data_IF_413869928226
#
_entry.id   IF_413869928226
#
_cell.length_a   1.000
_cell.length_b   1.000
_cell.length_c   1.000
_cell.angle_alpha   90.00
_cell.angle_beta   90.00
_cell.angle_gamma   90.00
#
_symmetry.space_group_name_H-M   'P 1'
#
loop_
_entity.id
_entity.type
_entity.pdbx_description
1 polymer ?
#
# COMPACT_ATOMS: atom_id res chain seq x y z
N UNK A 1 0.66 -15.84 -4.01
CA UNK A 1 0.51 -15.12 -2.57
C UNK A 1 1.02 -16.81 -1.39
N UNK A 2 2.12 -17.43 -1.90
CA UNK A 2 2.77 -17.61 -1.21
C UNK A 2 3.62 -17.19 -0.25
N UNK A 3 4.07 -15.81 -0.47
CA UNK A 3 5.14 -15.11 -0.07
C UNK A 3 4.82 -14.59 1.22
N UNK A 4 3.01 -13.85 1.12
CA UNK A 4 2.08 -13.62 2.32
C UNK A 4 2.02 -14.58 3.32
N UNK A 5 1.89 -15.85 2.74
CA UNK A 5 1.73 -17.15 3.95
C UNK A 5 2.63 -16.81 4.78
N UNK A 6 3.84 -17.04 3.95
CA UNK A 6 5.38 -17.02 4.19
C UNK A 6 5.64 -16.36 5.45
N UNK A 7 5.83 -15.28 5.36
CA UNK A 7 5.82 -14.49 6.13
C UNK A 7 4.76 -14.81 7.45
N UNK A 8 3.91 -14.88 7.18
CA UNK A 8 2.56 -14.89 8.35
C UNK A 8 3.06 -15.89 9.33
N UNK A 9 3.06 -16.87 8.53
CA UNK A 9 4.05 -18.23 9.30
C UNK A 9 5.01 -18.21 9.78
N UNK A 10 6.32 -17.38 9.34
CA UNK A 10 7.12 -17.13 9.83
C UNK A 10 7.16 -16.73 11.14
N UNK A 11 6.22 -15.39 10.90
CA UNK A 11 6.13 -14.71 12.46
C UNK A 11 5.63 -15.50 13.82
N UNK A 12 4.64 -16.12 13.20
CA UNK A 12 4.21 -17.22 14.52
C UNK A 12 4.96 -17.95 15.14
N UNK A 13 6.00 -18.03 14.04
CA UNK A 13 7.14 -19.15 14.63
C UNK A 13 8.43 -18.78 15.09
N UNK A 14 8.49 -17.73 14.70
CA UNK A 14 9.96 -16.96 15.40
C UNK A 14 10.16 -15.33 15.45
N UNK A 15 8.67 -15.30 15.59
CA UNK A 15 8.58 -13.97 16.22
C UNK A 15 8.65 -13.62 17.83
N UNK A 16 9.12 -12.50 18.10
CA UNK A 16 9.74 -12.29 19.76
C UNK A 16 8.11 -11.59 20.07
N UNK A 17 7.36 -11.70 21.38
CA UNK A 17 6.18 -11.19 21.64
C UNK A 17 6.42 -10.00 22.21
N UNK A 18 5.97 -8.44 22.34
CA UNK A 18 5.77 -7.68 22.45
C UNK A 18 5.07 -6.49 23.17
N UNK A 19 4.62 -6.26 24.13
CA UNK A 19 3.24 -5.20 24.15
C UNK A 19 3.49 -4.04 23.27
N UNK A 20 2.68 -3.40 22.73
CA UNK A 20 2.33 -2.44 22.12
C UNK A 20 1.26 -1.14 22.58
N UNK A 21 0.97 -0.04 21.76
CA UNK A 21 0.39 1.13 22.31
C UNK A 21 -0.88 0.83 22.68
N UNK A 22 -1.36 -0.34 22.23
CA UNK A 22 -3.23 -0.27 22.00
C UNK A 22 -3.18 -1.34 23.68
N UNK A 23 -2.06 -2.05 24.29
CA UNK A 23 -2.14 -2.84 25.00
C UNK A 23 -2.44 -4.48 24.87
N UNK A 24 -2.72 -4.53 23.43
CA UNK A 24 -3.80 -6.32 22.90
C UNK A 24 -1.72 -6.91 22.83
N UNK A 25 -1.08 -6.45 22.58
CA UNK A 25 0.18 -7.29 22.59
C UNK A 25 0.47 -7.71 20.78
N UNK A 26 1.79 -8.33 20.23
CA UNK A 26 2.04 -8.48 19.31
C UNK A 26 3.02 -9.79 19.12
N UNK A 27 3.04 -10.66 18.43
CA UNK A 27 4.29 -11.17 17.93
C UNK A 27 4.84 -10.13 16.69
N UNK A 28 6.03 -10.15 16.80
CA UNK A 28 6.39 -9.32 15.60
C UNK A 28 7.87 -9.85 15.52
N UNK A 29 8.45 -9.95 13.86
CA UNK A 29 10.13 -9.86 13.72
C UNK A 29 10.31 -8.68 13.03
N UNK A 30 11.87 -8.07 13.37
CA UNK A 30 12.07 -7.32 12.44
C UNK A 30 12.98 -7.17 11.19
N UNK A 31 12.41 -6.74 10.59
CA UNK A 31 13.38 -6.73 8.84
C UNK A 31 12.90 -8.26 8.13
N UNK A 32 11.73 -7.95 6.99
CA UNK A 32 11.31 -8.84 6.07
C UNK A 32 11.38 -8.32 4.88
N UNK A 33 11.28 -9.21 3.75
CA UNK A 33 11.09 -8.95 2.54
C UNK A 33 10.29 -9.76 2.02
N UNK A 34 9.66 -9.50 0.84
CA UNK A 34 8.40 -10.47 -0.17
C UNK A 34 8.50 -9.50 -1.68
N UNK A 35 8.84 -10.63 -2.44
CA UNK A 35 8.73 -9.89 -3.79
C UNK A 35 7.60 -10.71 -4.71
N UNK A 36 7.07 -9.67 -5.42
CA UNK A 36 5.53 -10.31 -6.78
C UNK A 36 5.96 -9.70 -7.55
N UNK A 37 6.18 -10.67 -8.79
CA UNK A 37 5.88 -11.26 -10.00
C UNK A 37 4.65 -10.27 -10.31
N UNK A 38 4.85 -9.19 -10.65
CA UNK A 38 2.98 -8.65 -11.65
C UNK A 38 2.81 -8.58 -12.74
N UNK A 39 3.66 -9.81 -13.56
CA UNK A 39 3.47 -10.42 -14.51
C UNK A 39 2.77 -11.66 -14.59
N UNK A 40 2.84 -12.14 -13.34
CA UNK A 40 2.20 -13.73 -13.48
C UNK A 40 0.70 -13.23 -12.39
N UNK A 41 -0.14 -12.32 -12.27
CA UNK A 41 -1.13 -11.56 -11.91
C UNK A 41 -1.03 -10.55 -10.91
N UNK A 42 -2.00 -9.98 -10.56
CA UNK A 42 -2.52 -9.17 -9.21
C UNK A 42 -2.20 -9.33 -7.94
N UNK A 43 -1.63 -8.91 -7.29
CA UNK A 43 -1.32 -9.42 -5.89
C UNK A 43 -2.03 -9.41 -4.82
N UNK A 44 -3.44 -9.80 -5.00
CA UNK A 44 -4.53 -9.32 -4.45
C UNK A 44 -4.55 -10.94 -3.78
N UNK A 45 -4.88 -10.31 -1.99
CA UNK A 45 -4.72 -11.90 -1.31
C UNK A 45 -6.14 -12.53 -1.59
N UNK A 46 -6.02 -14.13 -2.01
CA UNK A 46 -6.70 -14.91 -2.15
C UNK A 46 -7.54 -15.98 -1.46
N UNK A 47 -6.22 -16.04 -0.08
CA UNK A 47 -6.82 -16.72 1.02
C UNK A 47 -8.25 -16.25 1.86
N UNK A 48 -7.76 -14.98 2.23
CA UNK A 48 -9.52 -14.11 2.22
C UNK A 48 -10.15 -13.33 1.65
N UNK A 49 -11.06 -12.97 1.59
CA UNK A 49 -11.94 -11.77 0.37
C UNK A 49 -11.31 -10.31 0.92
N UNK A 50 -10.60 -9.73 0.55
CA UNK A 50 -10.31 -8.65 0.38
C UNK A 50 -11.06 -7.37 -0.70
N UNK A 51 -11.33 -6.40 -0.33
CA UNK A 51 -12.05 -5.40 -0.75
C UNK A 51 -11.46 -4.32 -1.38
N UNK A 52 -11.42 -4.68 -2.78
CA UNK A 52 -10.24 -4.10 -3.64
C UNK A 52 -11.25 -2.30 -3.86
N UNK A 53 -12.84 -2.05 -3.58
CA UNK A 53 -12.91 -1.11 -3.80
C UNK A 53 -11.99 -0.23 -2.90
N UNK A 54 -12.20 0.05 -1.73
CA UNK A 54 -11.28 0.39 -0.72
C UNK A 54 -10.38 0.65 -0.87
N UNK A 55 -8.87 -0.08 -1.26
CA UNK A 55 -7.53 -0.36 -2.02
C UNK A 55 -8.07 0.93 -2.90
N UNK A 56 -8.37 0.79 -4.03
CA UNK A 56 -8.21 1.73 -5.05
C UNK A 56 -9.05 2.85 -4.70
N UNK A 57 -9.70 3.03 -4.08
CA UNK A 57 -10.29 4.69 -3.54
C UNK A 57 -9.44 5.48 -2.65
N UNK A 58 -8.57 4.38 -1.27
CA UNK A 58 -7.51 5.26 -0.93
C UNK A 58 -6.52 5.43 -1.75
N UNK A 59 -6.16 4.42 -2.59
CA UNK A 59 -4.80 5.02 -3.43
C UNK A 59 -5.28 6.63 -4.39
N UNK A 60 -6.23 5.95 -5.12
CA UNK A 60 -6.85 7.46 -5.73
C UNK A 60 -6.93 8.79 -5.17
N UNK A 61 -6.86 9.18 -3.72
CA UNK A 61 -6.81 9.83 -2.06
C UNK A 61 -5.27 10.23 -2.31
N UNK A 62 -4.82 9.26 -1.88
CA UNK A 62 -3.44 9.47 -1.89
C UNK A 62 -3.01 10.28 -3.56
N UNK A 63 -2.99 9.98 -4.45
CA UNK A 63 -2.64 10.50 -5.71
C UNK A 63 -3.32 11.86 -5.43
N UNK A 64 -4.71 12.11 -5.28
CA UNK A 64 -5.12 13.41 -5.40
C UNK A 64 -4.65 14.73 -4.54
N UNK A 65 -3.51 13.93 -3.43
CA UNK A 65 -2.65 14.72 -2.39
C UNK A 65 -3.62 15.53 -1.54
N UNK A 66 -5.05 14.74 -1.26
CA UNK A 66 -6.25 15.24 -0.38
C UNK A 66 -6.00 14.57 1.11
N UNK A 67 -6.31 15.59 2.01
CA UNK A 67 -5.53 15.10 3.71
C UNK A 67 -7.30 15.33 4.26
N UNK A 68 -8.35 15.08 3.56
CA UNK A 68 -9.71 15.04 3.59
C UNK A 68 -10.55 13.88 3.18
N UNK A 69 -11.38 12.98 4.73
CA UNK A 69 -11.44 11.67 4.42
C UNK A 69 -13.07 12.22 3.46
N UNK A 70 -13.43 12.91 3.10
CA UNK A 70 -14.75 13.77 2.31
C UNK A 70 -15.44 12.65 1.53
N UNK A 71 -13.91 12.41 0.45
CA UNK A 71 -13.85 11.55 -0.97
C UNK A 71 -13.94 10.21 -0.46
N UNK A 72 -13.38 9.66 0.52
CA UNK A 72 -13.56 8.22 1.08
C UNK A 72 -15.05 7.77 1.35
N UNK A 73 -15.75 8.53 2.42
CA UNK A 73 -16.91 8.36 3.07
C UNK A 73 -17.84 8.81 1.66
N UNK A 74 -17.68 9.58 0.79
CA UNK A 74 -18.75 9.93 -0.39
C UNK A 74 -18.65 8.44 -1.09
N UNK A 75 -17.64 7.71 -0.77
CA UNK A 75 -17.24 6.19 -1.94
C UNK A 75 -17.82 5.07 -1.16
N UNK A 76 -18.02 5.52 0.17
CA UNK A 76 -18.47 4.40 1.05
C UNK A 76 -16.95 3.34 1.56
N UNK A 77 -16.15 4.55 1.64
CA UNK A 77 -15.06 3.80 2.62
C UNK A 77 -14.85 4.67 3.87
N UNK A 78 -14.38 3.35 4.91
CA UNK A 78 -14.65 4.08 5.98
C UNK A 78 -13.31 3.85 6.95
N UNK A 79 -12.63 3.42 6.24
CA UNK A 79 -10.94 2.84 6.81
C UNK A 79 -10.27 4.02 7.44
N UNK A 80 -10.07 5.59 7.40
CA UNK A 80 -9.69 6.42 7.98
C UNK A 80 -10.72 7.17 9.07
N UNK A 81 -11.93 6.48 9.07
CA UNK A 81 -13.07 7.22 10.24
C UNK A 81 -12.34 7.72 11.89
N UNK A 82 -11.87 6.87 12.22
CA UNK A 82 -10.97 6.54 13.28
C UNK A 82 -10.45 7.54 13.74
N UNK A 83 -9.13 8.27 13.11
CA UNK A 83 -7.85 9.05 13.11
C UNK A 83 -8.78 10.26 12.39
N UNK A 84 -9.30 10.94 12.04
CA UNK A 84 -9.75 12.09 11.08
C UNK A 84 -10.26 12.80 11.97
N UNK A 85 -10.26 13.59 12.69
CA UNK A 85 -10.92 15.25 13.29
C UNK A 85 -12.50 15.59 13.17
N UNK A 86 -12.99 16.72 13.49
CA UNK A 86 -14.41 16.66 13.42
C UNK A 86 -14.33 17.15 12.38
N UNK A 87 -13.26 17.99 11.36
CA UNK A 87 -13.46 17.90 10.29
C UNK A 87 -13.25 17.11 9.00
N UNK A 88 -13.24 16.33 9.33
CA UNK A 88 -12.82 15.02 8.11
C UNK A 88 -11.77 15.19 8.08
N UNK A 89 -10.27 16.29 8.74
CA UNK A 89 -8.82 16.18 8.21
C UNK A 89 -7.71 15.37 8.97
N UNK A 90 -7.02 14.69 8.35
CA UNK A 90 -6.15 13.74 8.91
C UNK A 90 -4.57 14.44 8.76
N UNK A 91 -4.36 16.19 8.78
CA UNK A 91 -3.54 16.45 8.79
C UNK A 91 -2.27 16.55 7.19
N UNK A 92 -1.30 16.48 7.41
CA UNK A 92 -0.13 16.35 5.93
C UNK A 92 0.32 14.90 6.05
N UNK A 93 -0.83 13.96 5.91
CA UNK A 93 -0.47 12.34 5.63
C UNK A 93 -0.01 12.34 4.31
N UNK A 94 0.21 10.85 3.98
CA UNK A 94 0.86 10.33 2.54
C UNK A 94 0.57 11.25 0.94
N UNK A 95 -1.10 11.93 0.64
CA UNK A 95 -1.07 12.32 -0.06
C UNK A 95 -0.54 13.51 -0.48
N UNK A 96 -0.66 14.09 0.70
CA UNK A 96 0.05 15.80 0.90
C UNK A 96 1.27 15.90 0.76
N UNK A 97 2.32 14.57 1.18
CA UNK A 97 3.76 14.57 1.10
C UNK A 97 3.88 13.83 0.20
N UNK A 98 3.19 13.08 -1.08
CA UNK A 98 3.29 12.85 -1.95
C UNK A 98 3.58 14.08 -3.28
N UNK A 99 2.37 14.93 -2.87
CA UNK A 99 1.64 15.64 -4.50
C UNK A 99 2.35 17.19 -3.73
N UNK A 100 2.32 17.51 -2.84
CA UNK A 100 2.27 18.78 -1.93
C UNK A 100 3.33 18.82 -0.82
N UNK A 101 4.41 18.33 -0.95
CA UNK A 101 5.60 18.37 0.14
C UNK A 101 6.38 19.93 0.12
N UNK A 102 6.07 20.66 1.03
CA UNK A 102 6.87 21.74 1.47
C UNK A 102 7.85 21.96 1.84
N UNK A 103 8.93 22.56 1.28
CA UNK A 103 10.32 22.63 1.60
C UNK A 103 10.69 24.14 2.49
N UNK A 104 11.75 23.62 3.82
CA UNK A 104 11.47 24.81 4.70
C UNK A 104 11.75 26.57 4.11
N UNK A 105 12.00 26.70 2.68
CA UNK A 105 11.87 27.93 1.67
C UNK A 105 10.13 28.30 1.26
N UNK A 106 9.00 27.29 1.91
CA UNK A 106 7.90 27.53 1.09
C UNK A 106 7.19 27.27 0.10
N UNK A 107 8.15 26.42 -0.87
CA UNK A 107 7.81 25.95 -2.02
C UNK A 107 7.18 24.77 -2.03
N UNK A 108 6.68 24.57 -2.94
CA UNK A 108 5.49 23.20 -2.81
C UNK A 108 5.90 22.40 -4.03
N UNK A 109 6.33 20.97 -3.30
CA UNK A 109 7.08 20.17 -4.37
C UNK A 109 5.99 19.05 -4.48
N UNK A 110 5.99 18.69 -5.64
CA UNK A 110 5.29 16.97 -6.42
C UNK A 110 5.91 16.45 -6.58
N UNK A 111 6.24 15.66 -5.34
CA UNK A 111 7.43 14.70 -5.74
C UNK A 111 6.82 13.26 -6.70
N UNK A 112 5.72 12.93 -6.62
CA UNK A 112 5.07 11.62 -7.46
C UNK A 112 5.26 11.93 -8.82
N UNK A 113 4.72 13.82 -9.49
CA UNK A 113 5.01 13.82 -10.61
C UNK A 113 6.37 14.31 -10.99
N UNK A 114 6.91 14.69 -10.02
CA UNK A 114 8.67 14.04 -10.75
C UNK A 114 9.03 13.17 -10.58
N UNK A 115 8.48 12.56 -9.83
CA UNK A 115 9.35 10.85 -10.42
C UNK A 115 8.83 10.50 -11.41
N UNK A 116 7.60 10.71 -11.98
CA UNK A 116 7.27 10.20 -13.05
C UNK A 116 7.32 10.48 -14.45
N UNK A 117 7.63 12.04 -14.56
CA UNK A 117 8.74 13.27 -15.09
C UNK A 117 9.57 12.39 -15.27
N UNK A 118 10.59 12.36 -14.62
CA UNK A 118 12.18 11.59 -14.66
C UNK A 118 11.75 10.12 -15.02
N UNK A 119 11.21 9.36 -14.84
CA UNK A 119 11.09 8.31 -15.20
C UNK A 119 10.74 8.16 -17.15
N UNK A 120 9.79 9.34 -17.32
CA UNK A 120 9.99 9.32 -19.11
C UNK A 120 10.96 10.22 -19.91
N UNK A 121 12.07 10.54 -18.76
CA UNK A 121 12.98 11.58 -19.43
C UNK A 121 14.33 10.80 -19.20
N UNK A 122 14.22 9.93 -18.01
CA UNK A 122 15.82 9.06 -17.50
C UNK A 122 15.51 7.87 -17.20
N UNK A 123 14.55 6.56 -17.57
CA UNK A 123 14.25 5.85 -16.73
C UNK A 123 15.41 4.88 -16.06
N UNK A 124 16.99 5.26 -16.19
CA UNK A 124 18.10 4.73 -15.57
C UNK A 124 18.38 5.35 -14.29
N UNK A 125 17.68 6.50 -14.44
CA UNK A 125 18.15 7.30 -12.82
C UNK A 125 17.22 6.28 -11.25
N UNK A 126 18.49 6.56 -10.34
CA UNK A 126 18.54 6.28 -9.51
C UNK A 126 17.62 7.36 -8.20
N UNK A 127 17.15 8.20 -8.39
CA UNK A 127 16.69 9.20 -7.93
C UNK A 127 14.91 9.44 -7.93
N UNK A 128 13.98 8.21 -8.01
CA UNK A 128 12.69 7.51 -8.17
C UNK A 128 12.40 7.37 -7.04
N UNK A 129 12.52 8.41 -6.45
CA UNK A 129 11.66 8.31 -5.07
C UNK A 129 10.79 8.75 -4.12
N UNK A 130 9.66 8.48 -4.15
CA UNK A 130 9.00 9.08 -3.39
C UNK A 130 8.99 9.15 -1.75
N UNK A 131 8.90 10.00 -0.92
CA UNK A 131 8.84 9.74 0.65
C UNK A 131 7.56 10.46 1.15
N UNK A 132 7.15 9.88 2.14
CA UNK A 132 5.87 10.31 3.06
C UNK A 132 6.56 10.98 4.72
N UNK A 133 7.90 10.30 5.19
CA UNK A 133 8.17 10.52 6.31
C UNK A 133 9.01 12.08 6.41
N UNK A 134 7.82 13.04 6.60
CA UNK A 134 8.62 14.12 6.77
C UNK A 134 8.77 14.69 7.90
N UNK A 135 10.03 14.51 8.70
CA UNK A 135 9.95 14.89 9.91
C UNK A 135 9.84 15.65 10.90
N UNK A 136 9.41 17.20 9.90
CA UNK A 136 9.06 18.14 10.73
C UNK A 136 7.56 18.29 10.23
N UNK A 137 6.70 17.12 9.75
CA UNK A 137 5.38 17.28 9.58
C UNK A 137 4.43 16.08 10.51
N UNK A 138 5.45 15.00 11.35
CA UNK A 138 4.99 14.27 11.87
C UNK A 138 4.49 14.75 13.33
N UNK A 139 4.43 15.80 13.80
CA UNK A 139 3.09 16.45 14.77
C UNK A 139 2.08 16.85 14.76
N UNK A 140 1.94 17.10 13.04
CA UNK A 140 0.89 17.48 12.56
C UNK A 140 -0.03 16.39 12.24
N UNK A 141 0.21 15.29 12.06
CA UNK A 141 -0.20 13.58 11.37
C UNK A 141 -1.25 13.19 12.18
N UNK A 142 -2.50 13.06 12.33
CA UNK A 142 -3.34 12.17 12.70
C UNK A 142 -2.20 10.64 12.94
N UNK A 143 -1.64 9.99 11.82
CA UNK A 143 -1.21 9.18 11.84
C UNK A 143 0.10 8.97 11.27
N UNK A 144 1.33 8.88 12.23
CA UNK A 144 2.38 8.67 11.72
C UNK A 144 2.77 7.83 10.11
N UNK A 145 3.47 7.63 9.25
CA UNK A 145 2.74 6.81 8.24
C UNK A 145 4.03 5.85 8.31
N UNK A 146 3.15 4.65 8.06
CA UNK A 146 3.42 3.15 8.38
C UNK A 146 4.31 3.22 6.74
N UNK A 147 4.06 3.85 5.89
CA UNK A 147 4.72 3.39 4.40
C UNK A 147 4.97 4.73 4.32
N UNK A 148 6.94 4.64 4.43
CA UNK A 148 7.74 5.71 4.98
C UNK A 148 8.09 6.08 3.94
N UNK A 149 8.45 5.45 2.70
CA UNK A 149 8.79 5.54 1.35
C UNK A 149 8.80 4.19 0.51
N UNK A 150 8.88 4.85 -1.06
CA UNK A 150 8.90 4.00 -2.05
C UNK A 150 9.93 4.42 -3.38
N UNK A 151 10.51 3.54 -3.84
CA UNK A 151 11.07 3.82 -4.75
C UNK A 151 11.21 3.31 -6.18
N UNK A 152 10.93 3.70 -7.50
CA UNK A 152 10.62 3.10 -8.43
C UNK A 152 11.84 2.31 -9.16
N UNK A 153 12.29 1.95 -10.54
CA UNK A 153 13.22 0.60 -10.69
C UNK A 153 12.54 0.45 -12.20
N UNK A 154 13.40 1.61 -13.12
CA UNK A 154 13.48 0.34 -14.72
C UNK A 154 14.35 -0.32 -15.23
N UNK A 155 14.33 -1.74 -15.76
CA UNK A 155 14.50 -2.10 -16.57
C UNK A 155 14.25 -2.93 -17.60
N UNK A 156 15.11 -3.58 -18.28
CA UNK A 156 14.39 -4.36 -19.55
C UNK A 156 13.23 -3.68 -20.11
N UNK A 157 12.67 -2.34 -20.33
CA UNK A 157 11.28 -1.88 -20.44
C UNK A 157 9.92 -2.12 -19.28
N UNK A 158 10.69 -2.61 -18.05
CA UNK A 158 9.89 -3.06 -16.73
C UNK A 158 10.10 -1.76 -15.62
N UNK A 159 8.89 -1.22 -15.52
CA UNK A 159 8.69 -0.98 -13.70
C UNK A 159 8.81 -1.69 -12.91
N UNK A 160 9.22 -1.37 -11.50
CA UNK A 160 9.37 -2.14 -10.52
C UNK A 160 9.15 -1.19 -9.81
N UNK A 161 8.62 -0.98 -8.39
CA UNK A 161 8.53 -0.52 -7.42
C UNK A 161 8.76 -1.02 -5.98
N UNK A 162 9.51 -0.51 -5.27
CA UNK A 162 9.80 -1.38 -3.40
C UNK A 162 9.51 0.06 -2.89
N UNK A 163 8.47 -0.85 -1.76
CA UNK A 163 8.11 -0.11 -0.66
C UNK A 163 9.12 -0.16 0.36
N UNK A 164 9.68 0.71 1.32
CA UNK A 164 9.54 0.55 3.14
C UNK A 164 8.28 0.89 3.42
N UNK A 165 8.52 0.13 4.96
CA UNK A 165 6.92 -0.14 5.61
C UNK A 165 7.82 -0.44 6.97
N UNK A 166 7.70 0.95 7.79
CA UNK A 166 8.24 1.00 9.32
C UNK A 166 7.31 -0.05 10.02
N UNK A 167 6.35 -0.14 10.21
CA UNK A 167 5.48 -0.60 11.00
C UNK A 167 4.47 -1.31 10.15
N UNK A 168 4.24 -2.81 10.25
CA UNK A 168 3.16 -3.84 9.12
C UNK A 168 2.46 -4.66 9.67
N UNK A 169 1.48 -4.02 10.20
CA UNK A 169 -0.12 -5.33 10.91
C UNK A 169 -0.04 -6.24 9.67
N UNK A 170 0.42 -7.85 10.08
CA UNK A 170 0.53 -8.53 8.88
C UNK A 170 -0.99 -8.89 8.11
N UNK A 171 -2.14 -9.13 9.16
CA UNK A 171 -3.16 -9.67 9.07
C UNK A 171 -4.68 -8.28 8.04
N UNK A 172 -4.53 -7.71 9.38
CA UNK A 172 -5.29 -6.81 8.51
C UNK A 172 -5.03 -5.32 7.35
N UNK A 173 -3.36 -4.67 7.50
CA UNK A 173 -2.77 -4.19 6.63
C UNK A 173 -2.25 -4.42 5.94
N UNK A 174 -1.31 -5.46 6.02
CA UNK A 174 -0.34 -5.75 4.58
C UNK A 174 -0.80 -6.33 3.55
N UNK A 175 -1.95 -7.17 3.07
CA UNK A 175 -2.44 -7.25 2.16
C UNK A 175 -3.42 -6.38 1.69
N UNK A 176 -3.75 -5.24 2.04
CA UNK A 176 -4.03 -4.09 1.19
C UNK A 176 -2.76 -3.24 0.65
N UNK A 177 -1.80 -2.85 1.63
CA UNK A 177 -0.79 -2.41 1.40
C UNK A 177 -0.01 -3.13 -0.06
N UNK A 178 -0.11 -4.84 -0.08
CA UNK A 178 0.48 -5.13 -1.55
C UNK A 178 -0.57 -4.92 -2.37
N UNK A 179 -1.89 -4.81 -2.14
CA UNK A 179 -2.59 -4.96 -3.85
C UNK A 179 -2.47 -3.19 -4.11
N UNK A 180 -2.30 -2.17 -2.84
CA UNK A 180 -2.42 -0.74 -3.62
C UNK A 180 -1.22 -0.31 -3.98
N UNK A 181 0.45 -0.60 -3.85
CA UNK A 181 1.52 -0.35 -3.96
C UNK A 181 1.47 -1.33 -5.28
N UNK A 182 1.05 -2.52 -5.64
CA UNK A 182 0.73 -3.00 -7.04
C UNK A 182 0.14 -2.33 -8.30
N UNK A 183 -1.05 -2.03 -7.67
CA UNK A 183 -2.31 -0.96 -9.07
C UNK A 183 -0.96 0.09 -8.79
N UNK A 184 -0.43 0.87 -7.97
CA UNK A 184 0.11 1.97 -8.02
C UNK A 184 1.01 2.08 -8.81
N UNK A 185 2.03 0.79 -8.95
CA UNK A 185 2.99 0.07 -9.89
C UNK A 185 2.38 0.35 -11.49
N UNK A 186 1.32 -0.38 -11.78
CA UNK A 186 0.43 -1.23 -12.77
C UNK A 186 -0.08 0.51 -13.24
N UNK A 187 -0.52 1.22 -12.56
CA UNK A 187 -1.23 2.54 -13.15
C UNK A 187 0.23 3.98 -13.45
N UNK A 188 1.60 3.55 -12.73
CA UNK A 188 2.82 4.83 -13.07
C UNK A 188 3.33 3.64 -14.46
N UNK A 189 3.50 2.50 -14.83
CA UNK A 189 4.04 1.38 -15.72
C UNK A 189 2.85 2.13 -16.96
N UNK A 190 1.85 1.72 -16.68
CA UNK A 190 0.64 2.33 -17.71
C UNK A 190 1.29 3.96 -18.87
N UNK A 191 0.53 4.97 -17.44
CA UNK A 191 1.15 6.28 -17.84
C UNK A 191 2.82 6.71 -18.30
N UNK A 192 3.70 5.39 -18.05
CA UNK A 192 5.07 5.81 -18.53
C UNK A 192 5.52 4.65 -19.66
N UNK A 193 4.02 4.07 -20.53
CA UNK A 193 4.46 2.82 -21.57
C UNK A 193 5.43 2.39 -21.16
N UNK A 194 5.28 1.70 -19.81
CA UNK A 194 6.25 0.55 -18.91
C UNK A 194 5.72 -0.73 -19.13
N UNK A 195 6.03 -1.40 -19.11
CA UNK A 195 5.50 -2.88 -18.81
C UNK A 195 5.80 -2.88 -17.11
N UNK A 196 5.25 -4.11 -16.52
CA UNK A 196 5.09 -4.28 -14.99
C UNK A 196 6.39 -5.23 -14.88
N UNK A 197 7.01 -5.11 -13.68
CA UNK A 197 8.16 -5.62 -13.48
C UNK A 197 7.22 -6.53 -12.17
N UNK A 198 8.14 -6.15 -10.87
CA UNK A 198 8.10 -6.58 -9.61
C UNK A 198 7.81 -5.20 -8.66
N UNK A 199 6.97 -5.85 -7.69
CA UNK A 199 6.82 -5.19 -6.41
C UNK A 199 7.75 -6.16 -5.48
N UNK A 200 8.61 -5.43 -3.91
CA UNK A 200 9.08 -5.61 -3.82
C UNK A 200 8.86 -4.72 -2.44
N UNK A 201 8.78 -5.49 -1.26
CA UNK A 201 7.82 -4.77 0.01
C UNK A 201 8.78 -5.15 1.22
N UNK A 202 9.16 -4.31 1.65
CA UNK A 202 10.51 -4.46 2.56
C UNK A 202 10.03 -3.62 3.89
N UNK A 203 9.54 -5.03 5.08
CA UNK A 203 9.18 -4.39 6.54
C UNK A 203 9.96 -3.95 7.38
N UNK A 204 9.46 -3.16 8.32
CA UNK A 204 10.54 -2.83 9.30
C UNK A 204 9.92 -3.82 10.49
N UNK A 205 9.16 -3.31 11.17
CA UNK A 205 8.55 -4.22 12.22
C UNK A 205 7.58 -4.37 11.42
N UNK A 206 7.60 -6.31 11.78
CA UNK A 206 5.98 -6.86 10.82
C UNK A 206 5.60 -7.66 12.11
N UNK A 207 4.27 -7.16 12.35
CA UNK A 207 3.82 -8.01 14.08
C UNK A 207 2.64 -8.51 13.37
N UNK A 208 1.84 -9.27 14.37
CA UNK A 208 0.46 -9.88 14.01
C UNK A 208 0.20 -9.84 15.29
N UNK A 209 -1.01 -8.84 16.03
CA UNK A 209 -1.73 -8.86 16.76
C UNK A 209 -1.70 -10.02 17.52
N UNK A 210 -1.99 -10.43 19.40
CA UNK A 210 -2.63 -11.73 19.20
C UNK A 210 -3.67 -11.87 19.28
N UNK A 211 -4.60 -10.89 19.03
CA UNK A 211 -6.17 -11.24 19.17
C UNK A 211 -6.00 -11.69 17.57
N UNK A 212 -5.34 -11.36 16.53
CA UNK A 212 -5.46 -11.98 15.10
C UNK A 212 -4.92 -13.42 14.79
N UNK A 213 -4.05 -14.40 16.25
CA UNK A 213 -3.14 -15.18 15.91
C UNK A 213 -4.33 -16.84 15.43
N UNK A 214 -5.46 -16.63 15.68
CA UNK A 214 -6.67 -17.94 15.49
C UNK A 214 -6.92 -17.64 13.92
N UNK A 215 -7.34 -16.19 13.71
CA UNK A 215 -7.37 -16.11 11.77
C UNK A 215 -6.24 -16.23 11.12
N UNK A 216 -4.79 -15.59 11.98
CA UNK A 216 -4.03 -16.20 11.14
C UNK A 216 -3.92 -17.46 10.51
N UNK A 217 -3.92 -18.82 12.04
CA UNK A 217 -3.51 -19.90 11.91
C UNK A 217 -4.73 -20.27 10.79
N UNK A 218 -5.83 -20.28 10.60
CA UNK A 218 -7.19 -20.24 9.77
C UNK A 218 -6.89 -20.14 8.56
N UNK A 219 -6.17 -18.95 8.26
CA UNK A 219 -5.89 -18.31 6.73
C UNK A 219 -4.75 -18.97 6.29
N UNK A 220 -3.48 -19.81 7.10
CA UNK A 220 -2.66 -20.44 6.65
C UNK A 220 -3.29 -21.90 6.33
N UNK A 221 -4.41 -22.66 7.11
CA UNK A 221 -5.05 -23.75 6.11
C UNK A 221 -5.40 -23.52 4.76
N UNK A 222 -5.75 -22.32 4.59
CA UNK A 222 -6.38 -22.12 2.96
C UNK A 222 -5.65 -22.15 1.92
N UNK A 223 -5.39 -22.97 0.64
CA UNK A 223 -4.30 -23.07 -0.44
C UNK A 223 -5.16 -21.76 -1.23
N UNK A 224 -4.00 -21.11 -1.43
CA UNK A 224 -4.19 -20.13 -2.44
C UNK A 224 -5.12 -20.21 -3.75
N UNK A 225 -5.76 -19.59 -4.39
CA UNK A 225 -6.43 -19.28 -5.58
C UNK A 225 -5.44 -18.73 -6.59
N UNK A 226 -5.53 -18.96 -8.39
CA UNK A 226 -4.54 -18.25 -8.95
C UNK A 226 -5.06 -16.66 -8.86
N UNK A 227 -3.98 -15.87 -9.03
CA UNK A 227 -3.92 -14.35 -8.91
C UNK A 227 -5.07 -14.24 -9.92
N UNK A 228 -5.95 -12.67 -10.01
CA UNK A 228 -6.48 -12.06 -10.80
C UNK A 228 -5.71 -11.41 -12.04
N UNK A 229 -6.32 -10.83 -12.75
CA UNK A 229 -6.24 -10.17 -13.83
C UNK A 229 -6.37 -8.44 -13.45
N UNK A 230 -5.30 -7.59 -13.28
CA UNK A 230 -5.32 -6.27 -13.19
C UNK A 230 -5.86 -6.04 -14.43
N UNK A 231 -7.26 -5.29 -14.99
CA UNK A 231 -7.30 -4.16 -16.51
C UNK A 231 -7.87 -3.08 -15.89
N UNK A 232 -6.76 -2.26 -16.53
CA UNK A 232 -6.58 -0.61 -16.63
C UNK A 232 -6.97 -0.31 -17.81
N UNK A 233 -8.04 1.26 -17.73
CA UNK A 233 -8.36 1.56 -19.40
C UNK A 233 -7.08 2.21 -19.63
N UNK A 234 -6.91 1.73 -21.30
CA UNK A 234 -5.68 1.67 -21.63
C UNK A 234 -5.97 3.88 -23.01
N UNK A 235 -7.03 3.98 -22.42
CA UNK A 235 -7.34 5.24 -23.03
C UNK A 235 -6.51 7.04 -21.76
N UNK A 236 -6.21 5.79 -20.36
CA UNK A 236 -6.07 6.89 -19.02
C UNK A 236 -3.99 7.23 -19.43
N UNK A 237 -3.67 8.02 -19.26
CA UNK A 237 -2.22 8.29 -20.22
C UNK A 237 -2.21 9.58 -19.20
N UNK A 238 -2.60 10.02 -18.02
CA UNK A 238 -2.39 10.24 -16.87
C UNK A 238 -2.39 10.01 -15.45
N UNK A 239 -1.53 10.20 -14.24
CA UNK A 239 -2.17 9.47 -13.12
C UNK A 239 -3.30 9.99 -12.40
N UNK A 240 -3.25 11.38 -12.63
CA UNK A 240 -4.35 11.87 -11.98
C UNK A 240 -6.37 11.57 -12.61
N UNK A 241 -5.83 11.39 -14.18
CA UNK A 241 -6.86 11.25 -14.54
C UNK A 241 -7.65 9.44 -14.53
N UNK A 242 -6.91 9.12 -13.48
CA UNK A 242 -7.80 7.38 -13.07
C UNK A 242 -8.42 7.63 -11.97
N UNK A 243 -10.07 7.31 -12.97
CA UNK A 243 -10.74 7.00 -11.69
C UNK A 243 -11.49 5.64 -11.01
N UNK A 244 -11.95 5.07 -9.89
CA UNK A 244 -12.03 3.92 -9.69
C UNK A 244 -12.85 2.95 -11.10
N UNK A 245 -13.89 3.78 -11.88
CA UNK A 245 -14.17 2.98 -13.23
C UNK A 245 -13.39 2.62 -13.83
N UNK A 246 -12.41 3.19 -14.48
CA UNK A 246 -10.94 2.83 -14.88
C UNK A 246 -10.41 1.30 -14.45
N UNK A 247 -10.41 1.11 -13.29
CA UNK A 247 -9.85 -0.46 -12.47
C UNK A 247 -10.80 -1.37 -12.39
N UNK A 248 -10.34 -2.55 -12.97
CA UNK A 248 -11.22 -3.67 -12.78
C UNK A 248 -10.33 -4.61 -12.90
N UNK A 249 -10.84 -5.72 -12.33
CA UNK A 249 -10.36 -7.10 -11.89
C UNK A 249 -11.35 -8.17 -12.28
N UNK A 250 -10.34 -9.08 -13.00
CA UNK A 250 -11.18 -10.23 -13.96
C UNK A 250 -10.46 -11.44 -13.04
N UNK A 251 -11.42 -12.73 -13.15
CA UNK A 251 -11.04 -13.84 -12.69
C UNK A 251 -10.55 -14.14 -10.94
N UNK A 252 -11.36 -12.87 -10.29
CA UNK A 252 -10.67 -13.12 -8.43
C UNK A 252 -11.49 -13.74 -7.76
N UNK A 253 -11.06 -15.16 -7.89
CA UNK A 253 -11.51 -16.09 -6.64
C UNK A 253 -10.81 -15.70 -5.06
N UNK A 254 -11.45 -15.99 -3.97
CA UNK A 254 -11.29 -15.77 -2.67
C UNK A 254 -11.85 -16.70 -2.20
N UNK A 255 -10.99 -16.76 -0.64
CA UNK A 255 -11.91 -17.90 0.07
C UNK A 255 -12.71 -16.72 0.82
N UNK A 256 -13.92 -17.13 2.01
CA UNK A 256 -14.59 -16.27 2.76
C UNK A 256 -13.95 -15.22 3.47
N UNK A 257 -14.31 -13.78 3.77
CA UNK A 257 -13.96 -12.95 4.68
C UNK A 257 -13.64 -13.86 5.54
N UNK A 258 -12.49 -13.45 6.40
CA UNK A 258 -12.28 -13.34 8.22
C UNK A 258 -12.08 -12.29 8.98
N UNK A 259 -13.31 -12.47 9.43
CA UNK A 259 -13.16 -10.91 10.67
C UNK A 259 -12.43 -11.10 11.55
N UNK A 260 -11.84 -9.77 11.92
CA UNK A 260 -10.84 -9.51 13.14
C UNK A 260 -10.93 -8.41 13.51
N UNK A 261 -10.70 -8.15 14.54
CA UNK A 261 -10.80 -6.63 15.25
C UNK A 261 -9.80 -5.37 14.89
N UNK A 262 -10.14 -4.34 15.14
CA UNK A 262 -9.05 -3.29 14.54
C UNK A 262 -8.31 -3.51 15.99
N UNK A 263 -7.42 -3.01 16.12
CA UNK A 263 -6.38 -2.67 17.26
C UNK A 263 -6.29 -0.89 17.21
N UNK A 264 -6.63 -0.38 18.50
CA UNK A 264 -6.64 1.25 17.54
C UNK A 264 -5.58 1.71 19.48
#
# INVERSE_FOLDING_TARGET
>A
MQQYQALMRYVLEHGADKSDRTGTGTRSVFGYQMRFDLAQGFPLVTTKKLHLKSIAHELLWFISGSTNIAYLQENGVSIWNEWADANGDLGPVYGKQWRAWQSASGEVLDQLGSVIAEIKRNPDSRRLIVSAWNVADLPKMALAPCHCLFQFYVANGKLSCQLYQRSADIFLGVPFNIASYALLTHMVAQVCDLAVGEFVYTLGDAHLYRNHFEQARLQLTRTPYALPTLQLDPSIKTLEAFEYSHISLVNYQSHAHIKAPVAI
#
